data_IF_383791128381
#
_entry.id   IF_383791128381
#
_cell.length_a   1.000
_cell.length_b   1.000
_cell.length_c   1.000
_cell.angle_alpha   90.00
_cell.angle_beta   90.00
_cell.angle_gamma   90.00
#
_symmetry.space_group_name_H-M   'P 1'
#
loop_
_entity.id
_entity.type
_entity.pdbx_description
1 polymer ?
#
# COMPACT_ATOMS: atom_id res chain seq x y z
N UNK A 1 6.97 -10.54 3.66
CA UNK A 1 5.62 -10.71 3.31
C UNK A 1 5.54 -9.25 4.26
N UNK A 2 4.28 -8.05 3.69
CA UNK A 2 3.94 -6.90 4.42
C UNK A 2 2.82 -7.03 5.15
N UNK A 3 2.12 -6.39 5.97
CA UNK A 3 0.49 -6.59 6.45
C UNK A 3 0.51 -4.81 6.99
N UNK A 4 -0.49 -3.93 6.39
CA UNK A 4 -0.64 -2.66 6.62
C UNK A 4 -0.91 -2.60 8.25
N UNK A 5 -0.66 -1.96 9.16
CA UNK A 5 -1.87 -1.64 10.21
C UNK A 5 -3.11 -1.01 10.18
N UNK A 6 -3.36 -0.40 9.01
CA UNK A 6 -4.54 0.05 8.83
C UNK A 6 -4.90 0.20 7.31
N UNK A 7 -5.92 0.26 6.98
CA UNK A 7 -6.55 0.10 5.29
C UNK A 7 -5.60 0.69 4.96
N UNK A 8 -5.00 0.40 3.36
CA UNK A 8 -4.55 1.28 2.53
C UNK A 8 -4.18 0.90 1.23
N UNK A 9 -4.85 1.71 0.47
CA UNK A 9 -4.78 1.60 -1.50
C UNK A 9 -3.23 1.41 -1.33
N UNK A 10 -2.83 0.61 -2.21
CA UNK A 10 -1.64 -0.09 -2.77
C UNK A 10 -2.09 -0.95 -4.34
N UNK A 11 -1.09 -0.45 -4.98
CA UNK A 11 -1.21 -1.34 -6.18
C UNK A 11 -0.06 -2.01 -6.90
N UNK A 12 -0.28 -3.06 -7.53
CA UNK A 12 0.97 -4.27 -8.63
C UNK A 12 1.89 -2.93 -8.98
N UNK A 13 2.91 -3.03 -9.12
CA UNK A 13 3.73 -1.82 -9.32
C UNK A 13 4.35 -1.86 -10.88
N UNK A 14 4.11 -2.87 -11.28
CA UNK A 14 4.13 -3.30 -13.05
C UNK A 14 2.10 -2.25 -13.73
N UNK A 15 1.24 -2.08 -12.99
CA UNK A 15 0.20 -1.98 -13.30
C UNK A 15 -0.21 -0.35 -13.24
N UNK A 16 0.16 0.15 -11.90
CA UNK A 16 0.11 1.43 -11.45
C UNK A 16 1.89 1.51 -10.56
N UNK A 17 2.85 2.13 -11.23
CA UNK A 17 3.81 2.24 -10.83
C UNK A 17 4.03 3.37 -9.71
N UNK A 18 2.98 4.70 -9.45
CA UNK A 18 2.68 5.38 -8.60
C UNK A 18 2.31 5.12 -7.54
N UNK A 19 0.96 3.99 -7.65
CA UNK A 19 0.86 3.22 -5.95
C UNK A 19 1.62 2.05 -5.67
N UNK A 20 2.14 1.71 -6.23
CA UNK A 20 3.60 0.42 -6.23
C UNK A 20 4.51 0.99 -5.62
N UNK A 21 4.85 2.27 -5.04
CA UNK A 21 6.39 2.69 -5.06
C UNK A 21 5.57 2.88 -3.57
N UNK A 22 6.84 2.28 -2.26
CA UNK A 22 6.60 3.15 -0.92
C UNK A 22 8.41 2.59 -0.66
N UNK A 23 8.35 3.98 0.94
CA UNK A 23 9.20 4.29 1.05
C UNK A 23 8.84 3.73 3.08
N UNK A 24 9.78 2.95 3.53
CA UNK A 24 9.76 2.73 4.86
C UNK A 24 10.68 3.47 5.60
N UNK A 25 10.09 4.40 6.49
CA UNK A 25 10.90 5.37 7.71
C UNK A 25 10.48 4.97 9.13
N UNK A 26 11.58 5.22 10.20
CA UNK A 26 11.78 5.28 11.40
C UNK A 26 12.17 5.77 12.13
N UNK A 27 11.99 6.51 12.87
CA UNK A 27 12.61 7.82 13.58
C UNK A 27 12.78 8.98 12.74
N UNK A 28 11.81 9.44 11.85
CA UNK A 28 12.17 10.51 10.70
C UNK A 28 13.20 10.48 9.54
N UNK A 29 14.20 9.06 9.43
CA UNK A 29 14.66 8.87 8.62
C UNK A 29 14.66 7.30 7.56
N UNK A 30 14.46 7.44 6.30
CA UNK A 30 14.12 6.23 5.47
C UNK A 30 15.25 5.46 5.97
N UNK A 31 14.56 4.25 5.87
CA UNK A 31 15.41 2.79 6.64
C UNK A 31 15.30 2.07 5.45
N UNK A 32 14.63 2.26 4.17
CA UNK A 32 14.51 1.39 3.00
C UNK A 32 12.95 1.86 2.09
N UNK A 33 13.62 1.76 0.97
CA UNK A 33 12.20 1.69 -0.45
C UNK A 33 12.39 0.13 -0.98
N UNK A 34 11.23 0.25 -1.38
CA UNK A 34 10.52 -0.87 -2.32
C UNK A 34 9.36 -0.77 -3.22
N UNK A 35 8.66 -2.14 -3.87
CA UNK A 35 8.26 -1.92 -4.71
C UNK A 35 7.20 -3.03 -4.87
N UNK A 36 5.62 -3.18 -4.41
CA UNK A 36 4.78 -3.77 -4.69
C UNK A 36 4.68 -4.80 -5.60
N UNK A 37 4.96 -6.03 -5.43
CA UNK A 37 4.82 -7.20 -6.09
C UNK A 37 3.81 -7.98 -6.34
N UNK A 38 2.72 -8.05 -5.39
CA UNK A 38 2.17 -8.22 -4.96
C UNK A 38 0.94 -8.19 -3.96
N UNK A 39 -0.47 -8.55 -4.25
CA UNK A 39 -1.26 -8.24 -2.95
C UNK A 39 -2.07 -9.69 -2.59
N UNK A 40 -1.76 -9.61 -1.35
CA UNK A 40 -2.56 -11.18 -1.21
C UNK A 40 -3.81 -10.99 -0.88
N UNK A 41 -4.08 -9.96 -0.09
CA UNK A 41 -5.54 -9.69 0.55
C UNK A 41 -6.22 -8.17 -0.30
N UNK A 42 -7.10 -8.42 -0.66
CA UNK A 42 -7.54 -7.24 -0.87
C UNK A 42 -8.76 -6.67 -0.03
N UNK A 43 -8.96 -5.78 1.11
CA UNK A 43 -10.08 -5.36 2.03
C UNK A 43 -10.83 -4.66 1.48
N UNK A 44 -12.22 -4.78 1.03
CA UNK A 44 -13.31 -3.99 0.38
C UNK A 44 -13.12 -2.95 1.19
N UNK A 45 -13.10 -1.45 1.26
CA UNK A 45 -13.53 -0.78 1.37
C UNK A 45 -14.71 -0.22 1.98
N UNK A 46 -15.29 0.34 3.19
CA UNK A 46 -16.82 0.41 3.51
C UNK A 46 -17.46 1.49 2.56
N UNK A 47 -18.20 0.84 1.50
CA UNK A 47 -18.78 1.59 0.58
C UNK A 47 -19.75 2.70 1.93
N UNK A 48 -19.13 4.22 1.57
CA UNK A 48 -20.45 5.18 2.04
C UNK A 48 -21.25 5.12 1.49
N UNK A 49 -22.44 4.77 1.32
CA UNK A 49 -23.65 4.98 0.59
C UNK A 49 -24.10 6.30 0.93
N UNK A 50 -23.96 7.24 0.09
CA UNK A 50 -24.30 8.86 -0.06
C UNK A 50 -25.28 8.49 -0.85
N UNK A 51 -27.07 9.36 0.01
CA UNK A 51 -27.84 8.93 -0.75
C UNK A 51 -28.03 10.74 -1.29
#
# INVERSE_FOLDING_TARGET
>A
RFEPVRPVALEVYTEFPELGRFAIRDMGTTIAAGVVKEITKKVEAPKKVTA
#
